data_IF_459315892125
#
_entry.id   IF_459315892125
#
_cell.length_a   1.000
_cell.length_b   1.000
_cell.length_c   1.000
_cell.angle_alpha   90.00
_cell.angle_beta   90.00
_cell.angle_gamma   90.00
#
_symmetry.space_group_name_H-M   'P 1'
#
loop_
_entity.id
_entity.type
_entity.pdbx_description
1 polymer ?
#
# COMPACT_ATOMS: atom_id res chain seq x y z
N UNK A 1 6.19 -13.64 23.44
CA UNK A 1 6.70 -12.50 22.21
C UNK A 1 8.28 -12.56 22.38
N UNK A 2 8.60 -12.74 23.38
CA UNK A 2 10.40 -12.69 23.42
C UNK A 2 10.86 -14.07 23.20
N UNK A 3 10.16 -15.50 22.67
CA UNK A 3 10.28 -16.31 22.41
C UNK A 3 10.45 -16.20 20.40
N UNK A 4 9.24 -15.46 20.20
CA UNK A 4 9.68 -14.94 18.45
C UNK A 4 10.52 -14.15 18.30
N UNK A 5 11.25 -12.97 19.03
CA UNK A 5 12.48 -12.38 19.07
C UNK A 5 13.21 -12.98 19.11
N UNK A 6 13.81 -14.30 19.45
CA UNK A 6 14.78 -14.97 19.84
C UNK A 6 15.04 -15.60 18.51
N UNK A 7 13.87 -16.25 17.80
CA UNK A 7 13.68 -17.18 16.58
C UNK A 7 13.84 -16.12 15.35
N UNK A 8 13.62 -14.95 15.71
CA UNK A 8 13.47 -13.88 14.45
C UNK A 8 13.65 -12.76 14.33
N UNK A 9 15.09 -12.59 15.11
CA UNK A 9 15.72 -11.14 15.65
C UNK A 9 15.61 -10.43 14.20
N UNK A 10 15.35 -10.54 12.71
CA UNK A 10 15.35 -9.99 12.16
C UNK A 10 13.98 -9.06 11.40
N UNK A 11 13.29 -9.84 12.07
CA UNK A 11 11.99 -8.85 12.15
C UNK A 11 11.56 -7.38 12.73
N UNK A 12 11.28 -6.74 11.57
CA UNK A 12 11.49 -5.53 11.84
C UNK A 12 9.99 -4.90 13.39
N UNK A 13 10.48 -3.46 14.23
CA UNK A 13 9.60 -3.40 15.15
C UNK A 13 8.29 -2.88 14.96
N UNK A 14 7.70 -2.76 14.09
CA UNK A 14 6.53 -2.82 13.47
C UNK A 14 5.77 -3.96 13.64
N UNK A 15 6.90 -5.03 13.00
CA UNK A 15 5.92 -6.93 13.17
C UNK A 15 5.85 -7.23 14.11
N UNK A 16 6.87 -6.67 15.19
CA UNK A 16 7.12 -7.27 16.38
C UNK A 16 5.30 -6.98 17.29
N UNK A 17 5.44 -5.38 17.10
CA UNK A 17 4.08 -4.68 17.92
C UNK A 17 2.62 -5.49 17.13
N UNK A 18 2.55 -5.63 15.50
CA UNK A 18 1.40 -6.40 15.20
C UNK A 18 1.38 -8.11 16.00
N UNK A 19 2.39 -8.10 15.97
CA UNK A 19 2.31 -9.74 16.45
C UNK A 19 2.36 -9.81 18.49
N UNK A 20 2.48 -8.98 18.77
CA UNK A 20 1.93 -9.12 20.21
C UNK A 20 0.70 -8.14 19.88
N UNK A 21 0.16 -7.71 19.42
CA UNK A 21 -1.79 -7.15 19.79
C UNK A 21 -1.87 -8.62 18.95
N UNK A 22 -2.32 -8.85 18.07
CA UNK A 22 -3.01 -10.72 17.77
C UNK A 22 -2.31 -11.48 18.78
N UNK A 23 -1.27 -11.79 19.40
CA UNK A 23 -1.06 -12.56 20.18
C UNK A 23 -2.18 -12.44 21.69
N UNK A 24 -2.22 -11.39 21.92
CA UNK A 24 -3.33 -10.70 23.01
C UNK A 24 -4.57 -10.98 22.59
N UNK A 25 -4.90 -10.93 21.65
CA UNK A 25 -6.37 -11.29 21.20
C UNK A 25 -6.38 -12.74 21.05
N UNK A 26 -5.65 -13.31 20.72
CA UNK A 26 -5.36 -15.02 20.64
C UNK A 26 -5.46 -15.24 22.48
N UNK A 27 -4.66 -14.96 23.10
CA UNK A 27 -5.11 -14.91 24.75
C UNK A 27 -6.54 -14.64 25.70
N UNK A 28 -7.00 -13.14 24.24
CA UNK A 28 -8.39 -12.81 25.02
C UNK A 28 -9.32 -14.02 24.58
N UNK A 29 -9.21 -14.52 23.16
CA UNK A 29 -10.00 -15.76 22.88
C UNK A 29 -10.04 -16.84 23.79
N UNK A 30 -9.08 -17.48 24.00
CA UNK A 30 -8.71 -18.66 24.13
C UNK A 30 -8.04 -19.00 25.23
N UNK A 31 -7.92 -18.08 26.40
CA UNK A 31 -6.81 -18.10 27.51
C UNK A 31 -5.01 -17.93 27.40
N UNK A 32 -4.67 -17.80 27.99
CA UNK A 32 -3.04 -17.78 27.89
C UNK A 32 -2.60 -19.03 27.01
N UNK A 33 -2.97 -20.35 27.42
CA UNK A 33 -2.33 -21.89 27.14
C UNK A 33 -2.96 -21.97 26.27
N UNK A 34 -3.63 -20.86 25.42
CA UNK A 34 -4.12 -21.02 24.27
C UNK A 34 -3.18 -22.30 22.71
N UNK A 35 -2.31 -22.09 22.79
CA UNK A 35 -1.29 -22.83 21.77
C UNK A 35 -0.94 -24.69 22.27
N UNK A 36 -1.51 -25.05 23.67
CA UNK A 36 -1.87 -26.56 23.90
C UNK A 36 -3.39 -26.62 23.69
N UNK A 37 -4.45 -26.20 23.17
CA UNK A 37 -6.02 -26.30 23.14
C UNK A 37 -5.86 -27.05 21.65
N UNK A 38 -6.96 -28.00 21.46
CA UNK A 38 -7.44 -28.25 20.33
C UNK A 38 -7.24 -27.65 19.24
N UNK A 39 -6.47 -28.03 18.17
CA UNK A 39 -6.73 -26.57 17.04
C UNK A 39 -8.04 -25.96 16.42
N UNK A 40 -8.49 -27.57 16.25
CA UNK A 40 -9.99 -27.31 15.78
C UNK A 40 -10.57 -26.26 17.08
N UNK A 41 -11.18 -26.30 18.26
CA UNK A 41 -11.11 -25.30 18.76
C UNK A 41 -11.26 -24.13 18.53
N UNK A 42 -9.70 -23.67 18.36
CA UNK A 42 -9.12 -22.98 18.22
C UNK A 42 -9.45 -22.14 16.43
N UNK A 43 -9.53 -23.07 15.45
CA UNK A 43 -10.19 -22.15 14.35
C UNK A 43 -11.36 -22.10 14.30
N UNK A 44 -12.64 -23.01 14.78
CA UNK A 44 -13.70 -22.95 15.06
C UNK A 44 -13.75 -21.21 16.03
N UNK A 45 -13.54 -21.04 17.40
CA UNK A 45 -13.69 -19.98 17.70
C UNK A 45 -13.04 -18.40 16.99
N UNK A 46 -11.93 -18.76 16.32
CA UNK A 46 -11.65 -17.89 15.06
C UNK A 46 -12.40 -17.42 14.18
N UNK A 47 -13.15 -18.66 13.58
CA UNK A 47 -14.29 -18.23 12.52
C UNK A 47 -15.40 -17.57 13.06
N UNK A 48 -15.95 -17.90 14.16
CA UNK A 48 -17.30 -17.84 15.67
C UNK A 48 -16.43 -16.28 15.89
N UNK A 49 -15.80 -15.72 15.88
CA UNK A 49 -15.57 -14.51 16.53
C UNK A 49 -15.98 -12.95 15.74
N UNK A 50 -16.43 -12.85 14.76
CA UNK A 50 -17.02 -12.14 13.79
C UNK A 50 -15.77 -10.69 13.23
N UNK A 51 -14.94 -11.51 13.76
CA UNK A 51 -13.41 -10.75 13.04
C UNK A 51 -13.38 -11.30 11.43
N UNK A 52 -12.89 -9.97 10.72
CA UNK A 52 -12.96 -10.10 9.23
C UNK A 52 -11.95 -11.11 9.32
N UNK A 53 -12.14 -11.78 7.29
CA UNK A 53 -11.23 -12.85 6.94
C UNK A 53 -9.71 -12.38 7.05
N UNK A 54 -9.83 -11.13 7.24
CA UNK A 54 -8.04 -10.55 7.15
C UNK A 54 -7.33 -10.59 8.39
N UNK A 55 -8.41 -10.45 9.32
CA UNK A 55 -7.86 -10.51 10.80
C UNK A 55 -7.89 -11.97 11.31
N UNK A 56 -8.94 -12.69 10.88
CA UNK A 56 -8.90 -14.04 10.94
C UNK A 56 -7.73 -14.59 10.48
N UNK A 57 -7.02 -14.68 9.16
CA UNK A 57 -5.90 -14.76 8.56
C UNK A 57 -4.76 -14.37 9.28
N UNK A 58 -4.73 -13.30 9.49
CA UNK A 58 -3.23 -12.70 10.79
C UNK A 58 -3.14 -13.34 11.73
N UNK A 59 -4.34 -13.87 11.89
CA UNK A 59 -4.35 -14.70 13.81
C UNK A 59 -3.45 -16.17 13.60
N UNK A 60 -4.14 -16.69 12.60
CA UNK A 60 -3.65 -18.51 11.76
C UNK A 60 -1.84 -17.68 12.04
N UNK A 61 -1.90 -17.03 11.13
CA UNK A 61 -0.11 -16.67 10.44
C UNK A 61 0.43 -16.87 11.90
N UNK A 62 0.12 -15.23 13.11
CA UNK A 62 0.89 -15.30 14.33
C UNK A 62 0.85 -16.92 15.33
N UNK A 63 0.12 -17.44 15.21
CA UNK A 63 -0.39 -18.77 16.50
C UNK A 63 0.41 -19.57 15.89
N UNK A 64 0.73 -19.65 14.48
CA UNK A 64 1.99 -20.19 13.70
C UNK A 64 3.20 -20.12 13.98
N UNK A 65 3.67 -19.05 13.67
CA UNK A 65 5.07 -18.05 13.98
C UNK A 65 5.06 -18.19 15.22
N UNK A 66 4.44 -18.22 16.47
CA UNK A 66 4.47 -18.92 17.88
C UNK A 66 4.99 -20.21 18.01
N UNK A 67 4.15 -21.15 17.41
CA UNK A 67 4.38 -22.58 17.75
C UNK A 67 5.74 -22.81 16.81
N UNK A 68 5.85 -21.97 15.47
CA UNK A 68 7.33 -22.62 14.81
C UNK A 68 8.29 -21.77 15.61
N UNK A 69 8.30 -20.98 16.35
CA UNK A 69 9.35 -20.32 17.18
C UNK A 69 9.32 -21.07 18.35
N UNK A 70 8.36 -21.70 19.29
CA UNK A 70 8.43 -22.45 20.44
C UNK A 70 9.28 -23.77 20.22
N UNK A 71 8.62 -25.08 18.99
CA UNK A 71 8.90 -26.20 18.93
C UNK A 71 8.25 -26.94 17.56
N UNK A 72 9.19 -26.55 16.73
CA UNK A 72 8.11 -26.45 14.97
C UNK A 72 7.72 -28.43 14.83
N UNK A 73 8.66 -28.84 15.58
CA UNK A 73 8.53 -30.36 15.60
C UNK A 73 7.18 -31.13 16.50
N UNK A 74 7.03 -30.35 17.85
CA UNK A 74 6.50 -30.64 18.77
C UNK A 74 4.43 -30.43 18.22
N UNK A 75 4.67 -29.35 17.37
CA UNK A 75 3.63 -28.40 16.75
C UNK A 75 3.34 -28.32 15.05
N UNK A 76 4.13 -29.65 15.08
CA UNK A 76 3.48 -30.10 13.18
C UNK A 76 2.65 -30.22 12.77
N UNK A 77 1.72 -30.79 13.33
CA UNK A 77 0.38 -31.17 13.10
C UNK A 77 -0.37 -30.25 12.87
N UNK A 78 -0.66 -29.47 14.35
CA UNK A 78 -0.86 -27.87 14.58
C UNK A 78 -0.83 -26.92 13.96
N UNK A 79 0.22 -26.63 13.28
CA UNK A 79 0.64 -25.94 12.16
C UNK A 79 0.30 -25.83 10.96
N UNK A 80 -0.05 -27.55 10.45
CA UNK A 80 -0.69 -27.83 9.06
C UNK A 80 -2.13 -27.33 9.17
N UNK A 81 -3.04 -27.40 10.13
CA UNK A 81 -3.89 -27.55 10.53
C UNK A 81 -4.82 -25.77 10.15
N UNK A 82 -3.52 -25.15 10.40
CA UNK A 82 -4.19 -23.63 11.04
C UNK A 82 -3.13 -23.24 9.05
N UNK A 83 -2.33 -23.72 8.97
CA UNK A 83 -2.45 -23.31 7.89
C UNK A 83 -3.03 -23.79 6.21
N UNK A 84 -3.71 -24.82 6.53
CA UNK A 84 -5.00 -25.20 5.72
C UNK A 84 -5.89 -24.43 5.98
N UNK A 85 -6.56 -24.08 6.80
CA UNK A 85 -7.62 -22.51 7.10
C UNK A 85 -6.72 -21.69 6.67
N UNK A 86 -5.50 -21.09 7.00
CA UNK A 86 -5.17 -19.91 6.46
C UNK A 86 -5.32 -19.72 4.41
N UNK A 87 -4.96 -20.76 4.10
CA UNK A 87 -4.98 -21.15 3.13
C UNK A 87 -6.37 -21.25 1.95
N UNK A 88 -7.39 -21.47 2.70
CA UNK A 88 -8.50 -21.43 2.57
C UNK A 88 -9.25 -19.65 2.54
N UNK A 89 -8.71 -18.96 3.81
CA UNK A 89 -9.04 -17.83 3.20
C UNK A 89 -8.17 -17.15 2.54
N UNK A 90 -7.38 -17.12 2.03
CA UNK A 90 -6.05 -16.86 1.03
C UNK A 90 -6.94 -17.35 -0.32
N UNK A 91 -7.45 -18.44 -0.67
CA UNK A 91 -7.92 -19.03 -1.71
C UNK A 91 -9.22 -18.09 -1.90
N UNK A 92 -10.63 -17.97 -0.76
CA UNK A 92 -11.53 -17.22 -0.66
C UNK A 92 -11.14 -15.71 -1.08
N UNK A 93 -10.46 -15.16 -0.64
CA UNK A 93 -9.70 -13.42 -1.17
C UNK A 93 -9.13 -13.08 -2.71
N UNK A 94 -8.37 -14.27 -2.96
CA UNK A 94 -8.59 -14.34 -4.33
C UNK A 94 -9.58 -14.59 -5.10
N UNK A 95 -10.38 -15.36 -4.75
CA UNK A 95 -11.53 -15.76 -5.85
C UNK A 95 -12.33 -14.28 -5.76
N UNK A 96 -12.77 -14.10 -3.99
CA UNK A 96 -13.65 -12.60 -4.18
C UNK A 96 -12.95 -11.50 -4.75
N UNK A 97 -11.71 -11.45 -5.23
CA UNK A 97 -11.35 -10.06 -5.95
C UNK A 97 -10.34 -10.67 -7.31
N UNK A 98 -10.80 -11.31 -7.61
CA UNK A 98 -9.94 -12.38 -8.93
C UNK A 98 -10.75 -11.19 -10.23
N UNK A 99 -12.32 -11.63 -10.10
CA UNK A 99 -13.38 -10.41 -10.40
C UNK A 99 -13.40 -8.68 -10.54
N UNK A 100 -11.85 -8.56 -10.05
CA UNK A 100 -11.84 -6.91 -9.90
C UNK A 100 -12.83 -5.91 -9.56
N UNK A 101 -13.99 -6.73 -8.90
CA UNK A 101 -15.30 -5.92 -8.31
C UNK A 101 -15.27 -5.82 -7.14
N UNK A 102 -14.80 -6.50 -6.08
CA UNK A 102 -14.47 -6.77 -4.51
C UNK A 102 -13.79 -5.26 -4.02
N UNK A 103 -14.56 -4.09 -4.00
CA UNK A 103 -14.26 -2.78 -3.15
C UNK A 103 -14.74 -3.70 -1.76
N UNK A 104 -14.20 -3.36 -0.70
CA UNK A 104 -15.06 -3.76 0.85
C UNK A 104 -16.62 -2.71 1.11
N UNK A 105 -17.55 -3.19 1.66
CA UNK A 105 -18.22 -2.56 1.83
C UNK A 105 -17.83 -0.53 2.04
N UNK A 106 -16.94 -0.55 3.00
CA UNK A 106 -16.44 0.28 3.33
C UNK A 106 -15.78 1.20 2.43
N UNK A 107 -15.17 0.94 1.52
CA UNK A 107 -15.09 1.45 0.36
C UNK A 107 -15.91 1.16 -0.49
N UNK A 108 -16.80 0.90 -1.37
CA UNK A 108 -17.79 1.04 -1.89
C UNK A 108 -18.92 1.88 -1.25
N UNK A 109 -18.94 2.38 -0.12
CA UNK A 109 -19.33 3.38 0.44
C UNK A 109 -18.65 5.05 0.01
N UNK A 110 -17.39 4.88 0.16
CA UNK A 110 -16.45 5.79 0.24
C UNK A 110 -16.24 5.91 -1.53
N UNK A 111 -16.45 4.84 -2.54
CA UNK A 111 -16.03 5.51 -3.80
C UNK A 111 -16.92 6.42 -4.80
N UNK A 112 -15.81 7.24 -5.18
CA UNK A 112 -16.56 8.19 -6.39
C UNK A 112 -15.82 7.80 -7.78
N UNK A 113 -16.08 8.43 -8.71
CA UNK A 113 -16.05 8.54 -10.16
C UNK A 113 -14.70 9.23 -9.99
N UNK A 114 -14.30 9.25 -11.55
CA UNK A 114 -12.65 9.72 -11.38
C UNK A 114 -13.12 11.54 -11.48
N UNK A 115 -14.36 11.94 -12.36
CA UNK A 115 -14.71 13.16 -12.77
C UNK A 115 -15.14 13.56 -10.80
N UNK A 116 -15.55 13.24 -10.23
CA UNK A 116 -15.68 13.63 -9.05
C UNK A 116 -14.82 13.74 -8.11
N UNK A 117 -13.44 12.88 -8.43
CA UNK A 117 -12.44 13.27 -7.63
C UNK A 117 -11.57 13.96 -8.02
N UNK A 118 -11.24 14.26 -9.84
CA UNK A 118 -11.20 15.79 -10.04
C UNK A 118 -12.22 16.92 -9.68
N UNK A 119 -13.02 16.86 -9.46
CA UNK A 119 -13.59 17.94 -9.17
C UNK A 119 -13.34 18.10 -7.40
N UNK A 120 -13.04 17.57 -6.85
CA UNK A 120 -12.85 17.43 -5.45
C UNK A 120 -11.22 18.15 -5.39
N UNK A 121 -10.29 17.51 -6.02
CA UNK A 121 -8.84 18.23 -5.88
C UNK A 121 -8.94 19.98 -6.45
N UNK A 122 -10.34 20.16 -7.60
CA UNK A 122 -10.37 21.46 -7.91
C UNK A 122 -11.00 22.73 -6.44
N UNK A 123 -11.75 22.02 -5.59
CA UNK A 123 -12.36 22.65 -4.44
C UNK A 123 -11.27 22.72 -3.29
N UNK A 124 -10.58 21.75 -3.41
CA UNK A 124 -9.13 21.93 -2.23
C UNK A 124 -8.43 23.02 -2.99
N UNK A 125 -8.06 22.81 -4.14
CA UNK A 125 -7.16 24.16 -5.26
C UNK A 125 -7.66 25.40 -4.75
N UNK A 126 -9.23 25.60 -4.86
CA UNK A 126 -10.02 26.71 -4.71
C UNK A 126 -9.52 27.63 -3.12
N UNK A 127 -9.10 26.19 -2.53
CA UNK A 127 -8.90 27.19 -0.64
C UNK A 127 -7.39 26.81 0.02
N UNK A 128 -6.46 26.16 -0.84
CA UNK A 128 -4.99 26.37 -1.04
C UNK A 128 -4.36 27.57 0.13
N UNK A 129 -5.14 28.69 -0.07
CA UNK A 129 -4.22 29.99 0.42
C UNK A 129 -4.66 30.23 1.80
N UNK A 130 -5.94 29.10 2.78
CA UNK A 130 -6.58 29.38 3.70
C UNK A 130 -5.77 28.67 4.60
N UNK A 131 -5.10 27.82 4.33
CA UNK A 131 -4.91 26.74 5.53
C UNK A 131 -3.85 25.98 4.41
N UNK A 132 -2.16 25.75 5.34
CA UNK A 132 -0.83 25.52 5.38
C UNK A 132 -1.00 24.40 4.52
N UNK A 133 -2.25 23.81 5.65
CA UNK A 133 -2.04 22.13 5.47
C UNK A 133 -2.73 21.60 3.45
N UNK A 134 -3.84 22.72 3.45
CA UNK A 134 -4.52 22.73 2.36
C UNK A 134 -3.19 22.28 0.77
N UNK A 135 -1.84 23.14 1.10
CA UNK A 135 -0.81 22.79 0.29
C UNK A 135 -0.57 21.60 0.08
N UNK A 136 -0.45 21.19 1.03
CA UNK A 136 0.80 19.79 0.54
C UNK A 136 -0.66 18.76 0.59
N UNK A 137 -2.21 18.65 1.18
CA UNK A 137 -3.18 18.11 0.57
C UNK A 137 -3.05 18.34 -1.08
N UNK A 138 -3.20 19.55 -1.62
CA UNK A 138 -3.37 19.58 -2.91
C UNK A 138 -2.34 18.99 -3.90
N UNK A 139 -1.17 19.38 -3.41
CA UNK A 139 0.65 18.70 -3.93
C UNK A 139 0.27 17.29 -4.10
N UNK A 140 -0.04 16.46 -2.40
CA UNK A 140 -0.27 15.49 -2.36
C UNK A 140 -1.12 14.42 -3.96
N UNK A 141 -2.78 15.13 -3.69
CA UNK A 141 -3.63 14.53 -4.45
C UNK A 141 -3.52 14.19 -5.95
N UNK A 142 -2.97 15.81 -6.42
CA UNK A 142 -2.65 16.11 -7.73
C UNK A 142 -1.16 15.13 -8.02
N UNK A 143 -0.76 14.28 -7.25
CA UNK A 143 0.18 13.73 -7.37
C UNK A 143 0.14 12.08 -7.83
N UNK A 144 -0.75 11.72 -6.84
CA UNK A 144 -1.65 10.58 -6.74
C UNK A 144 -2.75 10.89 -7.77
N UNK A 145 -3.15 11.36 -8.26
CA UNK A 145 -4.09 11.50 -9.05
C UNK A 145 -3.59 11.20 -10.27
N UNK A 146 -1.99 11.90 -10.86
CA UNK A 146 -1.49 11.53 -11.98
C UNK A 146 -0.29 10.58 -12.06
N UNK A 147 -0.19 10.32 -10.62
CA UNK A 147 1.38 9.29 -10.84
C UNK A 147 0.69 8.57 -8.91
N UNK A 148 0.12 7.17 -10.02
CA UNK A 148 -1.19 6.95 -8.20
C UNK A 148 -0.56 5.91 -7.58
N UNK A 149 1.01 6.39 -7.07
CA UNK A 149 1.99 5.74 -6.40
C UNK A 149 1.42 5.19 -4.74
N UNK A 150 1.90 4.81 -3.82
CA UNK A 150 1.89 4.11 -2.16
C UNK A 150 1.75 5.98 -2.23
N UNK A 151 1.45 6.37 -0.74
CA UNK A 151 1.98 7.10 0.41
C UNK A 151 3.01 7.57 0.76
N UNK A 152 4.57 7.26 -0.70
CA UNK A 152 5.66 7.54 -0.32
C UNK A 152 5.86 8.63 -0.58
N UNK A 153 5.04 9.86 -0.94
CA UNK A 153 5.22 11.22 -0.50
C UNK A 153 5.28 11.65 0.44
N UNK A 154 5.94 10.81 2.09
CA UNK A 154 5.83 11.13 3.02
C UNK A 154 6.90 11.38 3.37
N UNK A 155 7.17 12.13 4.29
CA UNK A 155 8.67 12.31 4.45
C UNK A 155 9.82 13.06 3.17
N UNK A 156 9.60 12.73 2.00
CA UNK A 156 9.45 13.34 0.86
C UNK A 156 11.10 14.60 0.68
N UNK A 157 11.78 14.14 0.92
CA UNK A 157 13.23 15.50 0.75
C UNK A 157 13.44 15.85 -0.72
N UNK A 158 13.27 17.39 -1.04
CA UNK A 158 13.77 18.14 -2.11
C UNK A 158 15.01 18.05 -2.12
N UNK A 159 15.43 17.79 -3.10
CA UNK A 159 17.43 17.90 -4.00
C UNK A 159 17.22 18.08 -5.25
N UNK A 160 18.90 18.75 -5.39
CA UNK A 160 19.27 18.54 -6.69
C UNK A 160 20.06 17.62 -7.23
N UNK A 161 19.76 17.26 -8.50
CA UNK A 161 20.68 16.42 -8.79
C UNK A 161 22.30 15.87 -8.50
N UNK A 162 22.39 16.97 -8.73
CA UNK A 162 24.27 16.85 -8.18
C UNK A 162 24.08 16.32 -7.03
N UNK A 163 23.65 17.18 -6.19
CA UNK A 163 23.50 16.48 -4.50
C UNK A 163 23.31 15.11 -3.82
N UNK A 164 22.19 14.64 -4.62
CA UNK A 164 21.44 13.23 -5.11
C UNK A 164 22.78 12.71 -5.43
N UNK A 165 23.52 12.89 -6.66
CA UNK A 165 24.68 11.59 -7.07
C UNK A 165 25.22 11.23 -6.38
N UNK A 166 25.80 12.39 -5.43
CA UNK A 166 26.73 12.60 -4.00
C UNK A 166 26.38 11.28 -2.77
N UNK A 167 24.93 11.21 -3.03
CA UNK A 167 24.82 9.90 -1.78
C UNK A 167 24.82 8.71 -1.82
N UNK A 168 25.81 8.53 -0.68
CA UNK A 168 25.77 7.07 -0.71
C UNK A 168 24.47 6.07 -0.64
N UNK A 169 24.38 5.34 -1.10
CA UNK A 169 23.36 3.71 -1.51
C UNK A 169 22.52 4.04 0.09
N UNK A 170 23.15 3.36 1.36
CA UNK A 170 23.20 3.56 2.65
C UNK A 170 21.82 4.98 2.97
N UNK A 171 22.47 6.11 2.45
CA UNK A 171 22.12 7.41 2.48
C UNK A 171 20.51 7.32 1.58
N UNK A 172 20.67 7.05 0.43
CA UNK A 172 19.67 6.95 -0.38
C UNK A 172 18.64 6.40 0.06
N UNK A 173 18.54 4.85 1.07
CA UNK A 173 17.85 3.93 0.97
C UNK A 173 17.29 4.64 2.05
N UNK A 174 17.71 5.71 2.80
CA UNK A 174 17.27 6.48 4.10
C UNK A 174 15.61 6.72 3.81
N UNK A 175 15.55 7.44 2.71
CA UNK A 175 14.29 8.40 2.40
C UNK A 175 13.93 8.29 1.31
N UNK A 176 13.02 8.60 0.68
CA UNK A 176 12.50 8.95 -0.72
C UNK A 176 12.56 10.55 -1.30
N UNK A 177 12.62 10.91 -2.77
CA UNK A 177 13.35 12.23 -3.05
C UNK A 177 12.65 12.81 -4.00
N UNK A 178 12.36 14.03 -4.03
CA UNK A 178 12.24 15.11 -5.74
C UNK A 178 13.36 15.51 -5.81
N UNK A 179 13.92 15.27 -6.83
CA UNK A 179 15.15 15.60 -7.56
C UNK A 179 14.84 16.45 -8.74
N UNK A 180 15.50 18.05 -8.36
CA UNK A 180 15.69 18.47 -9.15
C UNK A 180 16.82 18.31 -10.49
N UNK A 181 16.59 18.23 -11.44
CA UNK A 181 17.44 18.41 -12.57
C UNK A 181 17.49 20.15 -13.24
N UNK A 182 18.56 20.85 -12.57
CA UNK A 182 19.39 22.09 -13.07
C UNK A 182 19.38 21.93 -14.61
N UNK A 183 18.59 22.83 -15.24
CA UNK A 183 18.52 23.05 -17.03
C UNK A 183 17.61 23.27 -17.67
N UNK A 184 17.78 24.36 -18.70
CA UNK A 184 17.32 25.18 -19.27
C UNK A 184 15.72 24.52 -19.05
N UNK A 185 15.52 23.59 -18.91
CA UNK A 185 14.00 22.74 -18.30
C UNK A 185 13.62 22.27 -17.01
N UNK A 186 14.36 22.36 -16.43
CA UNK A 186 14.16 22.31 -14.81
C UNK A 186 13.25 20.95 -14.65
N UNK A 187 13.61 19.94 -14.55
CA UNK A 187 13.17 18.90 -14.49
C UNK A 187 12.61 18.30 -13.76
N UNK A 188 11.89 17.69 -12.84
CA UNK A 188 11.48 16.95 -11.91
C UNK A 188 11.34 15.17 -11.65
N UNK A 189 12.15 14.71 -10.76
CA UNK A 189 12.03 13.30 -10.96
C UNK A 189 11.68 13.07 -9.37
N UNK A 190 10.58 11.94 -9.19
CA UNK A 190 10.32 11.13 -8.01
C UNK A 190 11.45 10.18 -7.80
N UNK A 191 11.90 9.89 -6.73
CA UNK A 191 13.06 8.63 -6.26
C UNK A 191 12.46 8.58 -5.05
N UNK A 192 11.97 6.96 -5.00
CA UNK A 192 11.42 6.11 -4.30
C UNK A 192 12.50 5.02 -3.60
N UNK A 193 12.92 4.72 -2.75
CA UNK A 193 13.94 4.02 -2.18
C UNK A 193 13.17 3.05 -1.00
N UNK A 194 12.78 3.63 -0.64
CA UNK A 194 11.70 3.28 0.47
C UNK A 194 10.29 2.57 0.47
N UNK A 195 10.16 1.22 0.62
CA UNK A 195 9.00 0.93 0.76
C UNK A 195 8.89 -0.22 2.37
N UNK A 196 8.68 1.00 3.14
CA UNK A 196 8.74 0.16 4.87
C UNK A 196 7.93 -1.15 5.18
N UNK A 197 6.99 -1.38 3.86
CA UNK A 197 6.18 -2.61 3.56
C UNK A 197 6.59 -3.92 3.41
N UNK A 198 7.79 -4.07 2.54
CA UNK A 198 8.25 -5.23 1.91
C UNK A 198 9.82 -5.30 2.54
N UNK A 199 10.02 -6.27 2.96
CA UNK A 199 11.45 -7.15 3.10
C UNK A 199 12.67 -7.12 2.40
N UNK A 200 11.82 -7.07 0.88
CA UNK A 200 12.58 -6.99 -0.16
C UNK A 200 13.29 -5.79 -0.70
N UNK A 201 14.33 -5.42 -0.59
CA UNK A 201 14.96 -4.34 -1.32
C UNK A 201 14.39 -4.10 -2.55
N UNK A 202 13.75 -3.23 -2.65
CA UNK A 202 13.27 -2.79 -4.14
C UNK A 202 14.17 -2.26 -4.86
N UNK A 203 14.66 -2.32 -6.49
CA UNK A 203 15.53 -0.63 -6.80
C UNK A 203 14.77 0.15 -6.88
N UNK A 204 15.34 1.28 -6.52
CA UNK A 204 14.90 2.52 -6.80
C UNK A 204 13.84 2.56 -7.93
N UNK A 205 12.97 3.02 -7.41
CA UNK A 205 11.66 3.53 -8.72
C UNK A 205 12.08 5.05 -8.94
N UNK A 206 12.55 5.23 -10.47
CA UNK A 206 12.54 6.54 -11.01
C UNK A 206 11.68 7.13 -11.92
N UNK A 207 10.89 7.96 -11.37
CA UNK A 207 9.33 8.33 -12.13
C UNK A 207 9.96 10.35 -12.36
N UNK A 208 9.93 10.77 -13.98
CA UNK A 208 9.45 11.65 -14.40
C UNK A 208 8.28 12.36 -14.24
N UNK A 209 8.24 13.45 -13.30
CA UNK A 209 6.86 14.34 -13.28
C UNK A 209 6.24 14.59 -14.97
N UNK A 210 4.97 14.42 -15.04
CA UNK A 210 4.48 15.53 -16.26
C UNK A 210 4.50 16.58 -16.16
N UNK A 211 4.44 16.98 -17.50
CA UNK A 211 5.05 18.98 -17.10
C UNK A 211 3.88 19.70 -16.15
N UNK A 212 2.46 19.31 -16.74
CA UNK A 212 1.87 20.07 -15.82
C UNK A 212 2.11 19.49 -14.22
N UNK A 213 2.33 18.14 -13.38
CA UNK A 213 2.73 18.41 -12.23
C UNK A 213 3.92 18.76 -11.91
N UNK A 214 4.87 19.05 -12.88
CA UNK A 214 5.90 19.85 -12.08
C UNK A 214 5.68 21.48 -12.23
N UNK A 215 4.47 21.59 -12.74
CA UNK A 215 4.53 23.41 -12.58
C UNK A 215 4.20 23.29 -11.10
N UNK A 216 3.05 22.44 -10.34
CA UNK A 216 2.57 22.38 -9.58
C UNK A 216 3.51 22.12 -8.60
N UNK A 217 4.11 21.48 -8.68
CA UNK A 217 5.20 21.34 -7.60
C UNK A 217 6.08 22.77 -7.27
N UNK A 218 6.89 23.15 -8.68
CA UNK A 218 7.45 24.33 -8.42
C UNK A 218 6.79 25.54 -7.74
N UNK A 219 5.66 25.62 -7.74
CA UNK A 219 4.65 26.83 -7.34
C UNK A 219 4.58 25.83 -5.68
N UNK A 220 4.20 25.03 -5.46
CA UNK A 220 4.26 24.67 -4.23
C UNK A 220 5.44 24.98 -3.17
N UNK A 221 6.96 24.72 -3.54
CA UNK A 221 7.99 24.62 -3.45
C UNK A 221 8.12 26.22 -3.23
N UNK A 222 7.99 27.08 -4.40
CA UNK A 222 8.17 28.51 -3.95
C UNK A 222 7.57 29.12 -2.97
N UNK A 223 5.96 28.39 -2.75
CA UNK A 223 5.17 29.09 -2.06
C UNK A 223 5.64 28.86 -0.14
N UNK A 224 6.04 27.68 -0.34
CA UNK A 224 6.39 26.93 0.68
C UNK A 224 7.54 27.40 1.12
N UNK A 225 8.68 28.46 0.64
CA UNK A 225 9.78 28.92 0.38
C UNK A 225 11.02 27.36 0.69
N UNK A 226 11.05 26.18 0.59
CA UNK A 226 11.62 25.12 0.55
C UNK A 226 12.58 24.99 -0.46
N UNK A 227 13.85 24.77 0.20
CA UNK A 227 15.03 24.54 -0.48
C UNK A 227 15.71 23.25 -0.53
N UNK A 228 16.58 22.88 -1.18
CA UNK A 228 17.24 21.61 -1.54
C UNK A 228 18.09 21.13 0.07
N UNK A 229 17.54 19.65 0.36
CA UNK A 229 17.72 19.49 1.64
C UNK A 229 16.43 20.02 2.79
N UNK A 230 15.41 20.13 2.61
CA UNK A 230 14.62 20.20 3.21
C UNK A 230 13.37 18.99 2.51
N UNK A 231 12.68 18.66 4.10
CA UNK A 231 11.41 17.85 4.09
C UNK A 231 9.87 18.65 3.28
N UNK A 232 9.89 18.42 2.02
CA UNK A 232 9.15 19.31 1.78
C UNK A 232 7.18 18.35 1.93
N UNK A 233 7.15 17.25 2.42
CA UNK A 233 5.80 16.93 2.93
C UNK A 233 6.29 16.13 4.26
N UNK A 234 6.27 17.57 5.73
CA UNK A 234 6.78 16.59 6.42
C UNK A 234 5.90 16.40 7.99
N UNK A 235 4.90 14.85 7.13
CA UNK A 235 4.20 14.43 7.90
C UNK A 235 4.15 12.91 7.30
N UNK A 236 3.79 12.01 8.48
CA UNK A 236 4.51 10.54 8.26
C UNK A 236 3.46 10.16 7.60
N UNK A 237 2.88 8.55 7.31
CA UNK A 237 2.38 8.27 6.40
C UNK A 237 1.09 7.77 6.96
N UNK A 238 1.40 7.79 8.27
CA UNK A 238 -0.12 7.66 9.32
C UNK A 238 -1.09 8.75 8.89
N UNK A 239 0.03 9.93 9.67
CA UNK A 239 -0.47 11.15 9.14
C UNK A 239 -0.99 11.79 8.04
N UNK A 240 -0.16 11.61 7.13
CA UNK A 240 -0.77 12.11 5.82
C UNK A 240 -2.29 11.61 5.42
N UNK A 241 -2.15 10.22 5.51
CA UNK A 241 -3.32 9.52 5.20
C UNK A 241 -4.67 9.78 6.06
N UNK A 242 -4.12 10.20 7.16
CA UNK A 242 -5.64 10.80 8.08
C UNK A 242 -5.54 11.70 7.27
N UNK A 243 -4.92 12.81 7.31
CA UNK A 243 -5.07 14.55 6.88
C UNK A 243 -6.23 14.21 5.38
N UNK A 244 -5.63 13.25 4.28
CA UNK A 244 -6.34 13.10 3.06
C UNK A 244 -7.65 12.83 3.44
N UNK A 245 -7.69 12.05 4.29
CA UNK A 245 -9.28 11.36 4.73
C UNK A 245 -10.10 12.37 5.66
N UNK A 246 -9.50 13.02 6.38
CA UNK A 246 -10.30 14.54 6.77
C UNK A 246 -10.76 15.06 5.97
N UNK A 247 -9.74 15.57 4.78
CA UNK A 247 -10.08 16.65 4.10
C UNK A 247 -11.31 16.12 2.79
N UNK A 248 -11.19 14.66 2.50
CA UNK A 248 -12.13 14.65 1.29
C UNK A 248 -13.49 14.44 2.44
N UNK A 249 -13.52 14.30 3.78
CA UNK A 249 -14.88 14.12 4.54
C UNK A 249 -15.41 15.79 4.53
N UNK A 250 -14.61 16.69 4.75
CA UNK A 250 -15.12 18.00 4.90
C UNK A 250 -15.19 18.91 3.56
N UNK A 251 -14.49 18.14 2.36
CA UNK A 251 -14.96 18.79 0.97
C UNK A 251 -16.36 17.94 0.18
N UNK A 252 -16.67 16.65 0.50
CA UNK A 252 -17.41 15.93 -0.22
C UNK A 252 -17.85 14.43 0.72
N UNK A 253 -17.78 15.00 1.89
CA UNK A 253 -18.55 13.79 2.90
C UNK A 253 -18.10 12.17 2.56
N UNK A 254 -16.77 11.93 2.06
CA UNK A 254 -16.59 10.83 2.05
C UNK A 254 -14.95 11.00 2.47
N UNK A 255 -14.97 9.12 2.93
CA UNK A 255 -13.69 8.87 3.70
C UNK A 255 -12.54 8.34 2.34
N UNK A 256 -12.00 9.37 1.65
CA UNK A 256 -11.03 8.63 0.24
C UNK A 256 -9.05 9.20 1.32
N UNK A 257 -9.06 7.90 1.09
CA UNK A 257 -7.71 7.69 1.34
C UNK A 257 -6.80 7.28 -0.23
N UNK A 258 -5.72 7.28 -0.12
CA UNK A 258 -4.69 6.78 -0.94
C UNK A 258 -4.64 5.28 -1.83
N UNK A 259 -5.32 4.72 -1.32
CA UNK A 259 -5.80 3.40 -1.56
C UNK A 259 -7.23 3.71 -2.42
N UNK A 260 -7.79 4.00 -2.12
CA UNK A 260 -9.35 4.66 -2.92
C UNK A 260 -8.91 5.49 -3.75
N UNK A 261 -8.30 6.62 -3.98
CA UNK A 261 -7.76 7.49 -5.06
C UNK A 261 -6.78 6.48 -6.13
N UNK A 262 -5.89 5.86 -6.04
CA UNK A 262 -5.57 4.88 -6.87
C UNK A 262 -5.71 3.81 -7.19
N UNK A 263 -7.01 2.97 -6.37
CA UNK A 263 -8.53 2.57 -7.38
C UNK A 263 -8.98 2.65 -8.41
N UNK A 264 -9.58 4.68 -8.00
CA UNK A 264 -10.29 5.42 -8.87
C UNK A 264 -9.59 5.68 -10.34
N UNK A 265 -8.17 5.96 -10.12
CA UNK A 265 -7.29 6.26 -10.96
C UNK A 265 -6.77 5.60 -12.23
N UNK A 266 -6.38 4.07 -11.49
CA UNK A 266 -5.94 2.86 -11.84
C UNK A 266 -7.21 2.51 -12.56
N UNK A 267 -8.20 2.18 -11.97
CA UNK A 267 -9.71 1.96 -12.83
C UNK A 267 -10.25 2.32 -14.17
N UNK A 268 -9.42 3.66 -14.07
CA UNK A 268 -9.79 4.96 -14.98
C UNK A 268 -9.24 4.44 -16.39
N UNK A 269 -7.39 4.75 -15.97
CA UNK A 269 -6.31 4.34 -16.63
C UNK A 269 -6.60 3.30 -17.82
N UNK A 270 -7.08 2.32 -16.97
CA UNK A 270 -6.87 0.29 -17.44
C UNK A 270 -7.99 -0.24 -17.74
N UNK A 271 -8.78 0.38 -17.22
CA UNK A 271 -10.21 -0.85 -17.24
C UNK A 271 -10.50 -1.44 -18.43
N UNK A 272 -10.24 -0.56 -19.40
CA UNK A 272 -10.14 -1.35 -20.47
C UNK A 272 -9.15 -2.32 -21.19
N UNK A 273 -7.84 -2.12 -20.48
CA UNK A 273 -7.04 -3.22 -20.66
C UNK A 273 -7.55 -4.55 -20.08
N UNK A 274 -8.36 -4.51 -18.92
CA UNK A 274 -9.14 -5.95 -17.84
C UNK A 274 -9.54 -6.04 -18.51
N UNK A 275 -10.87 -5.64 -19.63
CA UNK A 275 -11.80 -5.95 -20.94
C UNK A 275 -10.97 -6.63 -22.09
N UNK A 276 -9.96 -6.06 -22.60
CA UNK A 276 -9.04 -7.33 -23.73
C UNK A 276 -8.35 -7.97 -22.87
N UNK A 277 -7.46 -8.50 -21.65
CA UNK A 277 -6.68 -9.41 -21.12
C UNK A 277 -8.02 -10.45 -20.90
N UNK A 278 -9.31 -10.07 -20.21
CA UNK A 278 -10.50 -10.78 -20.14
C UNK A 278 -10.76 -11.29 -21.64
N UNK A 279 -11.01 -10.62 -22.69
CA UNK A 279 -10.95 -11.09 -24.00
C UNK A 279 -10.53 -12.33 -24.47
N UNK A 280 -8.98 -11.94 -23.61
CA UNK A 280 -7.57 -12.35 -24.42
C UNK A 280 -7.80 -14.11 -23.75
N UNK A 281 -8.28 -13.58 -22.60
CA UNK A 281 -7.94 -15.59 -21.50
C UNK A 281 -8.93 -16.60 -22.26
N UNK A 282 -9.98 -15.75 -22.23
CA UNK A 282 -11.68 -16.12 -22.75
C UNK A 282 -11.25 -16.77 -24.30
N UNK A 283 -10.33 -16.14 -25.28
CA UNK A 283 -10.13 -16.47 -26.66
C UNK A 283 -8.80 -17.61 -26.47
N UNK A 284 -8.23 -17.70 -25.66
CA UNK A 284 -6.86 -18.60 -25.05
C UNK A 284 -7.65 -19.80 -24.78
N UNK A 285 -8.98 -19.90 -23.71
CA UNK A 285 -8.98 -21.06 -23.08
C UNK A 285 -9.86 -21.03 -24.76
N UNK A 286 -10.55 -20.67 -25.45
CA UNK A 286 -11.06 -21.59 -26.48
C UNK A 286 -10.45 -22.19 -27.38
N UNK A 287 -9.04 -21.98 -27.76
CA UNK A 287 -7.88 -22.29 -28.56
C UNK A 287 -6.90 -23.00 -27.96
N UNK A 288 -7.78 -23.83 -26.72
CA UNK A 288 -6.78 -24.62 -26.00
C UNK A 288 -5.16 -24.04 -25.76
N UNK A 289 -5.44 -22.79 -25.36
CA UNK A 289 -3.68 -22.64 -24.82
C UNK A 289 -3.92 -21.30 -23.53
N UNK A 290 -2.40 -21.43 -22.81
CA UNK A 290 -2.56 -20.17 -22.13
C UNK A 290 -2.54 -18.86 -22.35
N UNK A 291 -2.87 -18.31 -21.83
CA UNK A 291 -2.52 -16.42 -22.39
C UNK A 291 -0.95 -15.99 -22.50
N UNK A 292 -0.35 -17.14 -21.62
CA UNK A 292 1.55 -16.58 -21.55
C UNK A 292 1.88 -17.69 -22.70
N UNK A 293 1.38 -18.55 -23.37
CA UNK A 293 1.91 -19.45 -24.80
C UNK A 293 1.13 -18.38 -25.88
N UNK A 294 0.34 -17.69 -25.84
CA UNK A 294 -0.37 -16.15 -26.64
C UNK A 294 0.36 -15.63 -26.94
N UNK A 295 0.88 -14.35 -25.93
CA UNK A 295 1.96 -13.64 -25.77
C UNK A 295 3.57 -13.94 -26.36
N UNK A 296 3.99 -15.36 -25.79
CA UNK A 296 5.08 -15.96 -26.07
C UNK A 296 5.07 -16.14 -27.87
N UNK A 297 3.90 -17.02 -28.31
CA UNK A 297 4.23 -17.82 -29.48
C UNK A 297 3.86 -16.95 -30.94
N UNK A 298 2.60 -16.55 -30.68
CA UNK A 298 1.53 -15.40 -32.01
C UNK A 298 1.95 -14.16 -31.67
N UNK A 299 1.90 -13.65 -30.79
CA UNK A 299 2.61 -12.06 -30.50
C UNK A 299 3.78 -11.32 -31.23
N UNK A 300 4.33 -12.06 -31.78
CA UNK A 300 5.83 -11.44 -32.46
C UNK A 300 5.53 -10.80 -33.01
N UNK A 301 5.39 -9.14 -33.18
CA UNK A 301 5.92 -7.78 -33.75
C UNK A 301 6.98 -7.75 -33.16
#
# INVERSE_FOLDING_TARGET
MEVIKQARPDLKPSTVKNYATQLRKMEKLFGVEFVDKDPQEIVDGIHNSGLSSTYQRNLFQVTMVLMISMDKEKYAEEIKVFRAEMDKLNKKYVDDNSGGTLVSKNQQANMISYEELRNYIDRVKADIGKEEMLHIVYVVLESLFRVPVRLDHAGLIFIGKRAFKHLTLEERNKHNYLVETRGNKGKFTFVYYQDERTTKTRPAEFQDLPKDLEKIWKKYLRVMKYKHGDVVIPLTRNHLSQVLRQTSERYIDKHIGSTLIRKIVISEKFGSVKEMKAKQSEFAKAVGHSVEVEDLVYNKK
#
